data_IF_384567876648
#
_entry.id   IF_384567876648
#
_cell.length_a   1.000
_cell.length_b   1.000
_cell.length_c   1.000
_cell.angle_alpha   90.00
_cell.angle_beta   90.00
_cell.angle_gamma   90.00
#
_symmetry.space_group_name_H-M   'P 1'
#
loop_
_entity.id
_entity.type
_entity.pdbx_description
1 polymer ?
#
# COMPACT_ATOMS: atom_id res chain seq x y z
N UNK A 1 17.34 -8.61 1.09
CA UNK A 1 15.65 -8.78 1.70
C UNK A 1 14.78 -7.22 2.05
N UNK A 2 13.95 -6.62 1.08
CA UNK A 2 13.27 -5.84 1.84
C UNK A 2 11.59 -6.21 0.99
N UNK A 3 10.67 -5.81 2.38
CA UNK A 3 9.66 -5.39 1.29
C UNK A 3 9.46 -3.65 1.42
N UNK A 4 9.13 -3.34 0.02
CA UNK A 4 8.55 -2.19 0.06
C UNK A 4 7.20 -1.80 -0.19
N UNK A 5 6.67 -0.24 0.53
CA UNK A 5 4.97 0.02 0.62
C UNK A 5 5.82 1.23 -0.22
N UNK A 6 4.87 1.37 -1.57
CA UNK A 6 4.35 3.03 -2.20
C UNK A 6 2.76 2.82 -1.56
N UNK A 7 3.23 3.94 -1.31
CA UNK A 7 1.67 4.89 -0.70
C UNK A 7 1.65 5.99 -2.04
N UNK A 8 0.37 6.14 -2.17
CA UNK A 8 -0.43 7.59 -3.10
C UNK A 8 -1.29 7.74 -2.50
N UNK A 9 -1.35 9.22 -1.55
CA UNK A 9 -1.82 9.46 -0.77
C UNK A 9 -3.01 10.47 -1.93
N UNK A 10 -4.26 10.28 -1.49
CA UNK A 10 -5.29 11.25 -2.84
C UNK A 10 -6.23 11.38 -1.16
N UNK A 11 -7.12 12.66 -1.85
CA UNK A 11 -7.83 13.28 -0.96
C UNK A 11 -9.13 12.26 -0.67
N UNK A 12 -10.01 11.30 -1.30
CA UNK A 12 -10.72 11.00 -0.63
C UNK A 12 -10.04 9.02 -0.58
N UNK A 13 -9.20 8.48 -1.66
CA UNK A 13 -8.82 7.28 -1.58
C UNK A 13 -7.48 7.09 -1.35
N UNK A 14 -6.53 6.32 -0.64
CA UNK A 14 -5.11 6.30 -0.36
C UNK A 14 -4.72 5.11 -1.65
N UNK A 15 -4.05 5.03 -2.14
CA UNK A 15 -3.46 3.97 -3.17
C UNK A 15 -2.06 3.50 -2.23
N UNK A 16 -1.93 1.95 -1.88
CA UNK A 16 -1.01 1.77 -1.77
C UNK A 16 -0.41 0.39 -2.89
N UNK A 17 0.82 0.16 -2.80
CA UNK A 17 1.69 -1.11 -4.12
C UNK A 17 2.64 -1.41 -2.93
N UNK A 18 2.71 -3.02 -2.56
CA UNK A 18 3.37 -3.62 -2.09
C UNK A 18 4.74 -4.32 -2.94
N UNK A 19 5.82 -4.46 -2.68
CA UNK A 19 6.73 -5.29 -3.29
C UNK A 19 8.28 -5.70 -2.53
N UNK A 20 8.32 -7.09 -2.82
CA UNK A 20 9.44 -7.29 -2.75
C UNK A 20 10.62 -7.32 -2.92
N UNK A 21 12.08 -6.71 -2.62
CA UNK A 21 13.38 -6.70 -3.02
C UNK A 21 14.54 -7.85 -2.91
N UNK A 22 14.66 -8.95 -3.83
CA UNK A 22 15.86 -9.85 -3.57
C UNK A 22 17.38 -9.03 -4.81
N UNK A 23 17.93 -8.24 -4.18
CA UNK A 23 19.12 -8.04 -5.11
C UNK A 23 18.35 -7.23 -5.68
N UNK A 24 18.47 -7.60 -7.16
CA UNK A 24 18.00 -7.06 -8.25
C UNK A 24 16.81 -7.22 -9.02
N UNK A 25 16.23 -8.34 -8.17
CA UNK A 25 14.82 -8.95 -8.49
C UNK A 25 13.58 -8.24 -7.85
N UNK A 26 12.28 -7.71 -8.28
CA UNK A 26 11.57 -7.42 -7.43
C UNK A 26 10.18 -7.99 -7.93
N UNK A 27 9.76 -8.51 -6.58
CA UNK A 27 8.32 -9.39 -7.01
C UNK A 27 7.23 -8.61 -6.35
N UNK A 28 6.19 -8.77 -7.01
CA UNK A 28 5.01 -7.81 -6.88
C UNK A 28 4.07 -8.49 -5.91
N UNK A 29 3.85 -7.88 -4.69
CA UNK A 29 3.72 -8.86 -3.65
C UNK A 29 1.56 -8.50 -3.62
N UNK A 30 1.29 -7.48 -3.91
CA UNK A 30 0.03 -7.17 -3.87
C UNK A 30 -0.10 -5.08 -4.05
N UNK A 31 -1.18 -4.70 -4.14
CA UNK A 31 -1.63 -2.82 -4.15
C UNK A 31 -2.90 -3.33 -3.77
N UNK A 32 -3.56 -1.82 -3.33
CA UNK A 32 -4.90 -1.58 -3.18
C UNK A 32 -5.05 -0.24 -3.02
N UNK A 33 -6.23 0.12 -2.23
CA UNK A 33 -6.17 1.13 -2.42
C UNK A 33 -7.54 1.27 -1.00
N UNK A 34 -7.36 2.39 0.34
CA UNK A 34 -8.14 2.53 1.43
C UNK A 34 -8.93 3.57 1.02
N UNK A 35 -10.50 3.38 1.07
CA UNK A 35 -11.13 5.22 1.48
C UNK A 35 -10.96 5.67 2.68
N UNK A 36 -11.09 6.82 2.92
CA UNK A 36 -10.93 7.48 3.85
C UNK A 36 -12.58 6.69 4.89
N UNK A 37 -13.36 6.94 4.16
CA UNK A 37 -15.04 5.97 5.23
C UNK A 37 -14.86 4.99 5.78
N UNK A 38 -13.58 3.77 5.75
CA UNK A 38 -13.06 3.01 6.23
C UNK A 38 -11.82 2.80 7.27
N UNK A 39 -11.40 4.06 6.95
CA UNK A 39 -10.11 4.34 7.57
C UNK A 39 -10.51 5.17 9.65
N UNK A 40 -11.57 5.56 9.75
CA UNK A 40 -11.80 6.30 10.20
C UNK A 40 -12.77 5.52 11.18
N UNK A 41 -13.40 4.82 10.62
CA UNK A 41 -14.80 3.79 11.35
C UNK A 41 -14.20 2.49 12.09
N UNK A 42 -12.57 2.34 11.53
CA UNK A 42 -12.31 1.00 11.61
C UNK A 42 -11.49 0.73 13.41
N UNK A 43 -10.60 1.71 13.46
CA UNK A 43 -10.15 2.64 14.69
C UNK A 43 -10.89 3.11 16.10
N UNK A 44 -12.21 2.97 16.00
CA UNK A 44 -13.00 3.26 17.13
C UNK A 44 -14.34 1.92 17.00
#
# INVERSE_FOLDING_TARGET
MSIILGIDPGSRVTGYGVIRQVGRQLTYLGSGCIARKWMIYRLV
#
